data_IF_801283926726
#
_entry.id   IF_801283926726
#
_cell.length_a   1.000
_cell.length_b   1.000
_cell.length_c   1.000
_cell.angle_alpha   90.00
_cell.angle_beta   90.00
_cell.angle_gamma   90.00
#
_symmetry.space_group_name_H-M   'P 1'
#
loop_
_entity.id
_entity.type
_entity.pdbx_description
1 polymer ?
#
# COMPACT_ATOMS: atom_id res chain seq x y z
N UNK A 1 -74.25 19.71 17.17
CA UNK A 1 -73.03 19.46 18.09
C UNK A 1 -72.47 17.99 17.94
N UNK A 2 -71.33 18.27 16.60
CA UNK A 2 -70.80 17.16 16.19
C UNK A 2 -69.30 17.45 16.00
N UNK A 3 -68.76 17.22 16.81
CA UNK A 3 -67.00 17.26 17.41
C UNK A 3 -66.73 15.95 16.77
N UNK A 4 -65.48 16.56 15.61
CA UNK A 4 -64.64 15.43 14.74
C UNK A 4 -63.72 15.16 14.95
N UNK A 5 -63.34 14.12 16.17
CA UNK A 5 -61.59 13.58 16.52
C UNK A 5 -61.01 13.18 15.46
N UNK A 6 -59.79 13.68 15.26
CA UNK A 6 -59.57 13.39 13.54
C UNK A 6 -57.89 12.62 14.48
N UNK A 7 -58.14 11.41 14.05
CA UNK A 7 -57.12 10.39 14.68
C UNK A 7 -55.86 10.76 14.01
N UNK A 8 -54.81 10.77 15.04
CA UNK A 8 -52.82 10.56 14.61
C UNK A 8 -52.78 9.17 14.59
N UNK A 9 -52.43 8.88 13.19
CA UNK A 9 -51.09 7.95 12.69
C UNK A 9 -50.28 8.22 13.30
N UNK A 10 -49.79 7.01 14.26
CA UNK A 10 -48.64 7.47 14.00
C UNK A 10 -47.66 6.17 13.58
N UNK A 11 -46.16 6.72 12.97
CA UNK A 11 -45.48 5.68 12.23
C UNK A 11 -45.10 4.20 12.91
N UNK A 12 -45.54 3.90 14.35
CA UNK A 12 -45.27 2.82 14.79
C UNK A 12 -46.51 1.38 14.42
N UNK A 13 -47.00 1.74 13.37
CA UNK A 13 -47.88 0.88 12.62
C UNK A 13 -47.58 0.17 11.54
N UNK A 14 -46.60 0.12 11.08
CA UNK A 14 -45.63 -0.12 9.59
C UNK A 14 -44.80 -1.38 9.72
N UNK A 15 -43.97 -1.17 10.92
CA UNK A 15 -42.60 -2.05 11.44
C UNK A 15 -43.16 -3.26 11.19
N UNK A 16 -44.06 -4.19 11.34
CA UNK A 16 -44.12 -5.41 11.13
C UNK A 16 -43.90 -5.91 9.48
N UNK A 17 -44.52 -5.26 9.03
CA UNK A 17 -44.63 -5.43 7.40
C UNK A 17 -43.75 -5.47 6.62
N UNK A 18 -42.95 -4.31 6.88
CA UNK A 18 -41.73 -4.01 6.36
C UNK A 18 -40.28 -5.30 6.13
N UNK A 19 -40.50 -5.44 7.85
CA UNK A 19 -39.37 -6.89 8.03
C UNK A 19 -39.66 -7.87 7.38
N UNK A 20 -41.29 -8.53 7.05
CA UNK A 20 -41.86 -9.55 6.89
C UNK A 20 -41.54 -9.87 4.89
N UNK A 21 -41.58 -8.51 4.35
CA UNK A 21 -41.76 -8.81 2.94
C UNK A 21 -39.85 -8.94 2.41
N UNK A 22 -38.98 -8.20 3.36
CA UNK A 22 -37.70 -8.33 2.71
C UNK A 22 -37.06 -10.04 3.03
N UNK A 23 -37.90 -10.60 4.76
CA UNK A 23 -37.37 -11.99 4.63
C UNK A 23 -37.42 -13.04 3.40
N UNK A 24 -38.90 -12.94 3.07
CA UNK A 24 -39.20 -13.58 2.27
C UNK A 24 -39.03 -13.68 0.34
N UNK A 25 -38.08 -12.48 0.31
CA UNK A 25 -37.75 -12.35 -1.01
C UNK A 25 -36.57 -12.64 -1.16
N UNK A 26 -35.74 -13.37 -0.57
CA UNK A 26 -34.58 -14.03 -0.64
C UNK A 26 -34.40 -14.99 -1.22
N UNK A 27 -34.59 -15.56 -2.59
CA UNK A 27 -34.67 -16.85 -3.28
C UNK A 27 -33.79 -17.91 -2.55
N UNK A 28 -33.82 -19.25 -3.16
CA UNK A 28 -33.44 -20.16 -2.15
C UNK A 28 -31.74 -20.24 -3.19
N UNK A 29 -31.78 -19.63 -4.12
CA UNK A 29 -30.91 -19.62 -5.44
C UNK A 29 -29.65 -18.66 -4.14
N UNK A 30 -30.01 -17.83 -3.86
CA UNK A 30 -29.09 -16.82 -2.94
C UNK A 30 -27.96 -17.55 -1.95
N UNK A 31 -29.68 -18.39 -1.50
CA UNK A 31 -28.29 -18.79 0.04
C UNK A 31 -27.48 -20.18 -1.01
N UNK A 32 -27.75 -20.35 -1.88
CA UNK A 32 -26.94 -21.43 -2.73
C UNK A 32 -25.88 -20.91 -3.46
N UNK A 33 -25.70 -19.92 -3.44
CA UNK A 33 -24.98 -18.60 -4.30
C UNK A 33 -23.94 -17.99 -3.41
N UNK A 34 -24.48 -18.11 -1.77
CA UNK A 34 -23.45 -17.64 -0.69
C UNK A 34 -22.43 -18.84 -0.72
N UNK A 35 -22.55 -20.18 -0.77
CA UNK A 35 -22.12 -20.87 -0.83
C UNK A 35 -21.03 -21.15 -2.41
N UNK A 36 -20.86 -19.94 -3.14
CA UNK A 36 -19.78 -19.76 -3.76
C UNK A 36 -18.64 -19.40 -3.38
N UNK A 37 -17.57 -20.09 -2.92
CA UNK A 37 -16.25 -20.71 -2.45
C UNK A 37 -15.95 -19.14 -1.91
N UNK A 38 -16.54 -19.25 -0.96
CA UNK A 38 -15.36 -17.67 0.35
C UNK A 38 -14.01 -18.82 0.21
N UNK A 39 -13.39 -18.31 -0.71
CA UNK A 39 -11.71 -18.46 -0.43
C UNK A 39 -11.54 -17.82 0.48
N UNK A 40 -11.07 -18.61 1.74
CA UNK A 40 -10.59 -18.58 3.01
C UNK A 40 -9.46 -17.67 2.54
N UNK A 41 -9.76 -15.86 3.35
CA UNK A 41 -8.97 -14.87 3.74
C UNK A 41 -7.85 -16.16 4.60
N UNK A 42 -6.65 -15.07 3.76
CA UNK A 42 -5.66 -15.73 4.79
C UNK A 42 -5.33 -15.89 6.19
N UNK A 43 -6.12 -14.71 6.61
CA UNK A 43 -6.00 -13.80 7.96
C UNK A 43 -7.58 -13.88 8.58
N UNK A 44 -7.85 -13.76 9.92
CA UNK A 44 -9.13 -14.19 9.95
C UNK A 44 -9.52 -12.17 10.20
N UNK A 45 -10.68 -11.80 10.79
CA UNK A 45 -11.34 -10.81 11.00
C UNK A 45 -10.53 -9.67 12.11
N UNK A 46 -9.79 -10.68 12.87
CA UNK A 46 -9.19 -9.63 13.82
C UNK A 46 -7.66 -9.17 13.99
N UNK A 47 -7.04 -10.67 13.08
CA UNK A 47 -5.98 -10.04 12.30
C UNK A 47 -5.72 -9.00 11.24
N UNK A 48 -7.24 -8.48 10.30
CA UNK A 48 -7.21 -7.13 9.92
C UNK A 48 -7.23 -6.31 10.42
N UNK A 49 -8.00 -6.11 11.62
CA UNK A 49 -8.18 -5.12 12.56
C UNK A 49 -7.25 -4.70 12.87
N UNK A 50 -5.71 -5.65 13.80
CA UNK A 50 -4.70 -5.28 14.19
C UNK A 50 -3.47 -4.62 12.93
N UNK A 51 -4.08 -5.00 11.97
CA UNK A 51 -3.26 -4.32 10.87
C UNK A 51 -3.89 -3.18 10.11
N UNK A 52 -4.97 -2.58 10.27
CA UNK A 52 -5.34 -1.44 10.47
C UNK A 52 -5.33 -0.50 11.22
N UNK A 53 -4.59 -0.98 12.94
CA UNK A 53 -4.45 -0.49 13.83
C UNK A 53 -2.81 -0.17 13.70
N UNK A 54 -2.12 -0.67 13.37
CA UNK A 54 -0.49 -0.91 13.03
C UNK A 54 -0.18 -0.10 11.84
N UNK A 55 -1.12 0.25 10.58
CA UNK A 55 -1.07 1.42 9.57
C UNK A 55 -1.21 2.52 10.23
N UNK A 56 -2.24 2.68 11.26
CA UNK A 56 -2.48 4.06 11.79
C UNK A 56 -1.14 4.55 12.25
N UNK A 57 -1.12 3.17 13.66
CA UNK A 57 0.99 3.90 14.52
C UNK A 57 2.16 4.00 13.53
N UNK A 58 1.78 3.30 12.63
CA UNK A 58 2.99 3.63 11.52
C UNK A 58 3.00 4.88 10.91
N UNK A 59 2.19 5.34 9.89
CA UNK A 59 1.39 6.54 9.57
C UNK A 59 2.16 7.59 10.49
N UNK A 60 1.68 7.57 11.99
CA UNK A 60 2.19 8.75 13.02
C UNK A 60 3.39 8.72 13.48
N UNK A 61 4.13 7.36 13.59
CA UNK A 61 5.27 7.07 13.76
C UNK A 61 6.05 7.50 12.45
N UNK A 62 5.80 7.59 11.56
CA UNK A 62 6.89 7.40 10.22
C UNK A 62 6.86 8.84 10.15
N UNK A 63 5.66 9.67 10.12
CA UNK A 63 5.66 11.43 9.84
C UNK A 63 6.21 11.96 11.09
N UNK A 64 6.30 11.59 11.95
CA UNK A 64 6.67 12.30 13.70
C UNK A 64 8.26 12.38 13.41
N UNK A 65 8.88 10.95 13.01
CA UNK A 65 9.95 10.85 12.82
C UNK A 65 11.11 10.96 11.73
N UNK A 66 10.26 11.17 10.37
CA UNK A 66 10.88 11.58 9.05
C UNK A 66 11.67 10.70 8.52
N UNK A 67 11.20 9.20 8.95
CA UNK A 67 11.80 8.06 9.04
C UNK A 67 11.38 7.31 7.51
N UNK A 68 10.31 7.88 6.89
CA UNK A 68 9.80 6.93 5.30
C UNK A 68 11.22 6.54 4.87
N UNK A 69 11.52 7.04 4.26
CA UNK A 69 13.17 6.30 3.70
C UNK A 69 14.13 5.38 3.92
N UNK A 70 13.98 5.27 5.45
CA UNK A 70 14.84 4.07 5.99
C UNK A 70 13.95 2.45 6.05
N UNK A 71 12.06 2.71 6.67
CA UNK A 71 11.14 2.25 6.50
C UNK A 71 11.07 1.61 5.19
N UNK A 72 10.94 2.53 4.00
CA UNK A 72 10.94 1.57 2.38
C UNK A 72 12.29 0.86 2.50
N UNK A 73 13.42 1.49 2.69
CA UNK A 73 14.41 0.47 2.41
C UNK A 73 14.46 -1.14 3.42
N UNK A 74 14.10 -0.75 4.79
CA UNK A 74 13.74 -1.98 5.34
C UNK A 74 12.85 -3.04 4.33
N UNK A 75 11.96 -2.85 4.04
CA UNK A 75 10.79 -3.30 3.31
C UNK A 75 11.36 -4.22 1.81
N UNK A 76 11.94 -3.00 1.23
CA UNK A 76 13.22 -3.59 0.44
C UNK A 76 13.46 -4.63 0.28
N UNK A 77 14.93 -4.18 1.07
CA UNK A 77 15.97 -5.35 1.54
C UNK A 77 15.54 -6.67 2.49
N UNK A 78 14.35 -6.72 2.99
CA UNK A 78 13.65 -7.72 3.33
C UNK A 78 13.03 -8.36 2.60
N UNK A 79 12.73 -8.35 1.15
CA UNK A 79 11.78 -8.43 0.04
C UNK A 79 13.22 -8.97 -0.91
N UNK A 80 14.16 -8.06 -1.36
CA UNK A 80 15.10 -8.06 -2.01
C UNK A 80 16.46 -9.34 -2.03
N UNK A 81 15.85 -10.39 -1.23
CA UNK A 81 16.85 -11.51 -0.98
C UNK A 81 16.15 -12.85 -1.65
N UNK A 82 15.08 -12.40 -1.93
CA UNK A 82 13.98 -13.46 -2.60
C UNK A 82 14.76 -13.77 -4.05
N UNK A 83 14.97 -15.91 -4.65
CA UNK A 83 15.10 -16.26 -5.07
C UNK A 83 14.11 -17.36 -5.89
N UNK A 84 13.58 -17.06 -6.85
CA UNK A 84 12.26 -17.64 -7.71
C UNK A 84 12.39 -19.25 -8.01
N UNK A 85 13.78 -19.63 -8.22
CA UNK A 85 14.42 -21.13 -8.39
C UNK A 85 14.03 -21.33 -7.45
N UNK A 86 15.12 -21.29 -5.79
CA UNK A 86 15.26 -21.70 -4.65
C UNK A 86 13.91 -21.71 -4.13
N UNK A 87 13.04 -20.57 -4.44
CA UNK A 87 12.30 -20.29 -3.51
C UNK A 87 12.75 -20.00 -1.88
N UNK A 88 13.56 -19.60 -2.22
CA UNK A 88 14.25 -19.03 -0.70
C UNK A 88 14.11 -17.49 -0.26
N UNK A 89 14.06 -16.49 1.16
CA UNK A 89 14.32 -15.32 0.78
C UNK A 89 13.17 -15.06 0.56
N UNK A 90 12.83 -13.29 0.68
CA UNK A 90 11.70 -12.85 0.50
C UNK A 90 11.42 -11.94 1.82
N UNK A 91 10.16 -11.31 1.42
CA UNK A 91 9.38 -10.52 2.46
C UNK A 91 8.92 -11.67 3.57
N UNK A 92 9.43 -12.04 4.60
CA UNK A 92 8.96 -13.05 5.54
C UNK A 92 9.93 -12.69 7.10
N UNK A 93 10.51 -11.85 7.08
CA UNK A 93 10.75 -10.51 8.14
C UNK A 93 11.71 -11.58 8.72
N UNK A 94 12.93 -12.07 7.97
CA UNK A 94 13.87 -12.59 8.91
C UNK A 94 15.42 -11.89 8.55
N UNK A 95 15.15 -10.62 8.17
CA UNK A 95 16.00 -9.63 8.44
C UNK A 95 15.84 -8.78 9.95
N UNK A 96 15.07 -9.31 10.95
CA UNK A 96 14.96 -9.05 11.82
C UNK A 96 16.20 -9.81 12.65
N UNK A 97 16.43 -10.72 12.36
CA UNK A 97 17.64 -11.69 12.59
C UNK A 97 18.57 -11.36 12.75
N UNK A 98 20.02 -11.21 13.82
CA UNK A 98 20.80 -10.47 13.84
C UNK A 98 21.84 -11.35 12.37
N UNK A 99 21.80 -12.56 11.80
CA UNK A 99 22.55 -13.13 10.83
C UNK A 99 22.30 -12.55 9.92
N UNK A 100 21.03 -11.63 9.63
CA UNK A 100 20.78 -11.08 8.44
C UNK A 100 20.67 -9.32 8.11
N UNK A 101 20.58 -8.65 9.76
CA UNK A 101 20.78 -7.23 10.10
C UNK A 101 22.26 -6.85 9.68
N UNK A 102 22.77 -7.88 9.83
CA UNK A 102 24.34 -7.94 10.23
C UNK A 102 25.37 -7.80 8.88
N UNK A 103 24.65 -8.11 7.86
CA UNK A 103 24.89 -8.38 6.31
C UNK A 103 25.79 -6.29 5.86
N UNK A 104 26.50 -6.57 5.51
CA UNK A 104 27.26 -5.43 4.97
C UNK A 104 25.98 -4.14 4.42
N UNK A 105 25.27 -5.02 3.48
CA UNK A 105 23.99 -4.32 2.36
C UNK A 105 23.31 -3.69 3.27
N UNK A 106 22.93 -4.38 4.41
CA UNK A 106 21.64 -4.17 5.54
C UNK A 106 22.14 -3.20 6.30
N UNK A 107 23.86 -2.34 6.31
CA UNK A 107 23.87 -1.77 7.50
C UNK A 107 23.13 -0.18 7.67
N UNK A 108 22.83 -0.05 9.20
CA UNK A 108 21.99 0.82 10.01
C UNK A 108 20.73 0.13 9.78
N UNK A 109 20.04 -0.56 9.39
CA UNK A 109 18.71 -1.02 9.02
C UNK A 109 18.51 -1.35 10.42
N UNK A 110 18.80 -1.82 11.35
CA UNK A 110 18.79 -2.13 12.87
C UNK A 110 17.92 -0.75 13.47
N UNK A 111 18.05 -0.15 13.61
CA UNK A 111 17.71 2.18 13.69
C UNK A 111 15.65 1.38 12.89
N UNK A 112 15.28 0.83 11.52
CA UNK A 112 14.50 0.43 11.38
C UNK A 112 13.41 -0.02 12.08
N UNK A 113 14.33 -1.65 12.31
CA UNK A 113 13.74 -2.99 13.12
C UNK A 113 13.50 -1.85 14.67
N UNK A 114 14.39 -1.58 15.02
CA UNK A 114 13.78 -0.83 16.57
C UNK A 114 12.73 -0.13 16.41
N UNK A 115 12.24 0.61 15.54
CA UNK A 115 11.34 1.69 15.15
C UNK A 115 10.00 0.73 14.64
N UNK A 116 10.26 -0.38 14.36
CA UNK A 116 9.12 -1.27 14.10
C UNK A 116 8.93 -1.96 15.20
N UNK A 117 9.55 -1.92 16.20
CA UNK A 117 9.11 -3.18 17.10
C UNK A 117 8.24 -1.92 18.16
N UNK A 118 8.33 -0.89 17.96
CA UNK A 118 7.73 0.43 19.08
C UNK A 118 6.13 -0.17 18.75
N UNK A 119 5.87 -0.47 17.29
CA UNK A 119 4.36 -0.85 16.85
C UNK A 119 4.51 -2.30 17.23
N UNK A 120 5.29 -3.21 17.00
CA UNK A 120 4.94 -4.78 17.16
C UNK A 120 4.21 -4.99 18.43
N UNK A 121 5.31 -4.28 19.75
CA UNK A 121 4.86 -4.89 20.70
C UNK A 121 3.42 -4.41 20.94
N UNK A 122 2.46 -2.88 20.65
CA UNK A 122 0.98 -3.23 21.12
C UNK A 122 0.50 -3.65 19.91
N UNK A 123 0.57 -4.57 18.65
CA UNK A 123 0.21 -5.55 17.78
C UNK A 123 0.78 -7.04 17.79
N UNK A 124 0.74 -6.84 19.20
CA UNK A 124 1.78 -8.69 19.11
C UNK A 124 0.81 -9.96 17.67
N UNK A 125 -0.12 -9.68 17.10
CA UNK A 125 -0.85 -10.80 16.67
C UNK A 125 -0.26 -10.40 15.43
N UNK A 126 0.14 -9.47 14.34
CA UNK A 126 0.96 -9.22 13.27
C UNK A 126 2.34 -10.10 13.38
N UNK A 127 2.59 -10.53 12.00
CA UNK A 127 4.05 -10.88 12.02
C UNK A 127 4.69 -9.97 11.88
N UNK A 128 6.16 -10.08 11.90
CA UNK A 128 6.80 -9.00 11.66
C UNK A 128 7.17 -8.74 9.51
N UNK A 129 7.37 -9.85 9.40
CA UNK A 129 7.02 -10.06 7.67
C UNK A 129 6.13 -8.67 7.25
N UNK A 130 4.80 -8.97 8.03
CA UNK A 130 3.31 -8.24 7.41
C UNK A 130 3.77 -6.71 7.73
N UNK A 131 4.24 -6.33 8.94
CA UNK A 131 4.86 -5.08 9.84
C UNK A 131 5.53 -4.46 8.52
N UNK A 132 6.69 -5.29 8.44
CA UNK A 132 7.76 -4.63 7.49
C UNK A 132 7.35 -4.36 6.28
N UNK A 133 6.41 -5.12 5.48
CA UNK A 133 5.79 -4.44 4.08
C UNK A 133 5.24 -3.47 4.53
N UNK A 134 4.30 -3.36 5.62
CA UNK A 134 3.74 -2.62 6.03
C UNK A 134 3.88 -0.83 5.88
N UNK A 135 5.13 -1.26 6.91
CA UNK A 135 5.86 0.05 7.27
C UNK A 135 6.22 0.78 5.84
N UNK A 136 6.98 -0.08 4.95
CA UNK A 136 7.14 0.33 3.40
C UNK A 136 6.28 0.69 2.96
N UNK A 137 4.84 0.32 2.86
CA UNK A 137 3.71 1.09 2.25
C UNK A 137 3.26 2.33 2.83
N UNK A 138 2.76 2.23 3.99
CA UNK A 138 3.10 3.42 4.60
C UNK A 138 3.81 4.54 4.34
N UNK A 139 5.11 3.99 3.82
CA UNK A 139 6.39 5.27 3.95
C UNK A 139 6.33 5.72 2.43
N UNK A 140 6.03 4.97 1.05
CA UNK A 140 5.13 5.90 0.40
C UNK A 140 3.98 6.55 0.23
N UNK A 141 3.12 6.23 1.08
CA UNK A 141 1.77 6.94 1.23
C UNK A 141 1.86 8.38 1.68
N UNK A 142 2.94 8.29 3.12
CA UNK A 142 2.45 9.16 4.11
C UNK A 142 3.86 10.35 3.32
N UNK A 143 4.41 9.99 2.29
CA UNK A 143 5.13 10.95 1.62
C UNK A 143 4.74 11.64 0.10
N UNK A 144 3.74 11.08 -0.16
CA UNK A 144 2.94 11.64 -1.06
C UNK A 144 2.71 10.64 -2.45
N UNK A 145 3.47 9.98 -2.22
CA UNK A 145 3.74 8.59 -3.53
C UNK A 145 2.00 7.90 -3.79
N UNK A 146 2.09 6.59 -4.21
CA UNK A 146 1.08 6.21 -5.02
C UNK A 146 0.36 5.28 -4.00
N UNK A 147 -0.90 4.72 -3.84
CA UNK A 147 -1.70 4.09 -3.77
C UNK A 147 -1.43 2.28 -3.57
N UNK A 148 -0.52 1.66 -2.59
CA UNK A 148 0.02 0.19 -2.73
C UNK A 148 -0.88 -0.80 -2.28
N UNK A 149 -1.57 -1.11 -2.75
CA UNK A 149 -2.55 -2.54 -2.42
C UNK A 149 -2.08 -3.41 -1.45
N UNK A 150 -1.79 -3.35 0.15
CA UNK A 150 -1.48 -4.38 0.99
C UNK A 150 -1.99 -5.34 0.99
N UNK A 151 -1.80 -6.55 0.48
CA UNK A 151 -2.30 -7.82 1.23
C UNK A 151 -1.69 -8.73 2.45
N UNK A 152 -2.18 -8.53 3.59
CA UNK A 152 -1.72 -9.14 4.83
C UNK A 152 -1.63 -11.19 4.79
N UNK A 153 -1.00 -11.72 5.77
CA UNK A 153 -0.92 -13.42 5.48
C UNK A 153 0.82 -13.13 5.68
N UNK A 154 1.39 -12.64 5.46
CA UNK A 154 2.95 -13.16 5.68
C UNK A 154 3.16 -14.10 6.83
N UNK A 155 3.94 -15.07 6.87
CA UNK A 155 4.41 -15.80 7.97
C UNK A 155 5.97 -15.47 8.50
N UNK A 156 6.47 -15.24 9.54
CA UNK A 156 8.09 -14.91 10.04
C UNK A 156 8.73 -16.15 9.87
N UNK A 157 9.83 -15.99 9.36
CA UNK A 157 10.81 -16.98 9.01
C UNK A 157 12.30 -16.59 10.13
N UNK A 158 12.61 -17.26 10.39
CA UNK A 158 13.87 -17.35 11.03
C UNK A 158 15.22 -17.92 10.51
N UNK A 159 14.48 -18.39 8.96
CA UNK A 159 15.77 -18.98 7.89
C UNK A 159 16.35 -17.48 7.22
N UNK A 160 17.54 -16.66 7.69
CA UNK A 160 17.79 -16.15 6.95
C UNK A 160 19.20 -16.36 5.92
N UNK A 161 19.30 -15.82 4.18
CA UNK A 161 19.75 -16.03 3.11
C UNK A 161 21.24 -15.68 3.47
N UNK A 162 22.20 -16.31 2.88
CA UNK A 162 23.77 -15.92 2.45
C UNK A 162 23.56 -14.46 2.38
N UNK A 163 24.47 -13.72 2.60
CA UNK A 163 25.27 -12.55 1.72
C UNK A 163 24.88 -12.20 0.23
N UNK A 164 24.74 -11.22 0.21
CA UNK A 164 25.21 -11.03 -1.27
C UNK A 164 24.20 -11.53 -2.75
N UNK A 165 22.87 -11.52 -2.25
CA UNK A 165 21.21 -11.25 -2.91
C UNK A 165 20.93 -9.65 -3.50
N UNK A 166 21.21 -9.35 -2.51
CA UNK A 166 21.11 -7.44 -2.73
C UNK A 166 21.93 -6.84 -3.86
N UNK A 167 21.08 -5.63 -4.56
CA UNK A 167 22.05 -5.47 -5.76
C UNK A 167 23.56 -4.37 -4.72
N UNK A 168 24.43 -4.66 -5.58
CA UNK A 168 26.19 -3.82 -5.22
C UNK A 168 25.57 -2.27 -6.21
N UNK A 169 25.96 -1.48 -5.28
CA UNK A 169 25.64 -0.01 -6.17
C UNK A 169 26.45 0.64 -7.24
N UNK A 170 27.89 -0.22 -6.83
CA UNK A 170 29.17 -0.20 -7.79
C UNK A 170 28.58 -0.89 -8.99
N UNK A 171 28.25 -1.76 -9.03
CA UNK A 171 27.64 -2.31 -10.39
C UNK A 171 26.67 -1.83 -11.41
N UNK A 172 26.86 -2.43 -12.91
CA UNK A 172 25.75 -1.39 -13.68
C UNK A 172 24.48 -2.49 -14.25
N UNK A 173 24.30 -1.95 -15.09
CA UNK A 173 23.03 -2.85 -15.84
C UNK A 173 22.44 -4.13 -15.81
N UNK A 174 23.59 -5.00 -16.14
CA UNK A 174 23.89 -6.78 -16.05
C UNK A 174 23.51 -6.90 -14.58
N UNK A 175 24.59 -6.56 -13.63
CA UNK A 175 23.81 -6.69 -12.27
C UNK A 175 22.85 -6.33 -11.94
N UNK A 176 21.98 -5.41 -12.43
CA UNK A 176 20.96 -5.37 -11.79
C UNK A 176 19.45 -6.21 -12.45
N UNK A 177 19.98 -6.52 -13.53
CA UNK A 177 19.27 -7.83 -14.62
C UNK A 177 19.43 -9.16 -13.89
N UNK A 178 20.72 -9.52 -13.48
CA UNK A 178 21.27 -11.07 -12.56
C UNK A 178 20.19 -10.89 -11.28
N UNK A 179 20.36 -9.36 -10.66
CA UNK A 179 19.33 -9.50 -9.57
C UNK A 179 17.95 -9.51 -9.20
N UNK A 180 17.20 -8.74 -10.20
CA UNK A 180 15.99 -8.15 -10.07
C UNK A 180 15.38 -9.44 -10.97
N UNK A 181 16.31 -10.45 -11.99
CA UNK A 181 15.52 -11.45 -13.05
C UNK A 181 15.70 -12.58 -11.82
N UNK A 182 16.59 -12.74 -10.96
CA UNK A 182 16.34 -13.82 -10.10
C UNK A 182 15.15 -13.56 -9.47
N UNK A 183 14.57 -12.05 -8.83
CA UNK A 183 13.26 -12.48 -8.07
C UNK A 183 12.41 -12.34 -8.88
N UNK A 184 12.64 -12.72 -10.16
CA UNK A 184 10.73 -12.58 -11.12
C UNK A 184 10.73 -11.57 -11.67
N UNK A 185 11.39 -10.21 -11.42
CA UNK A 185 10.98 -9.35 -11.66
C UNK A 185 11.90 -8.58 -13.44
N UNK A 186 10.91 -7.91 -13.61
CA UNK A 186 10.98 -7.35 -15.06
C UNK A 186 11.97 -6.35 -15.20
N UNK A 187 12.19 -5.78 -16.65
CA UNK A 187 13.26 -4.36 -16.86
C UNK A 187 12.21 -3.39 -16.48
N UNK A 188 11.07 -2.98 -16.44
CA UNK A 188 10.54 -2.24 -16.25
C UNK A 188 10.46 -2.08 -14.92
N UNK A 189 10.12 -3.23 -13.61
CA UNK A 189 9.89 -3.59 -12.35
C UNK A 189 11.35 -2.67 -11.55
N UNK A 190 12.09 -3.07 -12.34
CA UNK A 190 13.58 -2.05 -12.03
C UNK A 190 13.84 -1.09 -11.88
N UNK A 191 13.33 -0.36 -13.38
CA UNK A 191 13.84 1.00 -13.49
C UNK A 191 12.10 1.89 -12.43
N UNK A 192 11.43 1.49 -12.45
CA UNK A 192 9.97 1.41 -11.30
C UNK A 192 10.98 1.86 -9.94
N UNK A 193 11.35 0.47 -9.51
CA UNK A 193 11.41 0.86 -8.57
C UNK A 193 12.87 1.39 -7.97
N UNK A 194 13.77 1.48 -8.51
CA UNK A 194 14.80 2.36 -8.59
C UNK A 194 14.56 3.77 -7.86
N UNK A 195 13.35 4.30 -8.93
CA UNK A 195 12.49 5.58 -8.57
C UNK A 195 12.66 5.97 -6.61
N UNK A 196 12.43 4.31 -6.04
CA UNK A 196 12.06 4.56 -4.84
C UNK A 196 13.57 5.65 -3.53
N UNK A 197 14.50 5.88 -4.57
CA UNK A 197 15.82 6.74 -4.65
C UNK A 197 15.34 8.20 -4.19
N UNK A 198 14.11 8.63 -4.55
CA UNK A 198 13.82 10.29 -5.16
C UNK A 198 13.56 9.97 -3.06
N UNK A 199 13.30 9.36 -2.59
CA UNK A 199 13.42 9.23 -0.77
C UNK A 199 14.48 9.18 -0.41
N UNK A 200 15.23 10.00 0.55
CA UNK A 200 16.33 9.59 1.68
C UNK A 200 17.44 10.17 0.81
N UNK A 201 18.62 9.71 1.18
CA UNK A 201 19.85 9.79 1.33
C UNK A 201 21.52 9.00 1.41
N UNK A 202 22.21 8.36 0.80
CA UNK A 202 23.44 7.76 1.15
C UNK A 202 23.77 7.92 2.47
N UNK A 203 24.17 7.63 3.42
CA UNK A 203 25.42 7.57 4.62
C UNK A 203 26.66 6.77 4.05
N UNK A 204 28.18 7.79 4.41
CA UNK A 204 29.20 7.37 4.61
C UNK A 204 29.39 5.97 5.28
N UNK A 205 29.22 6.17 6.27
CA UNK A 205 28.69 4.87 7.63
C UNK A 205 28.33 3.96 7.25
N UNK A 206 27.62 3.77 6.37
CA UNK A 206 26.52 2.71 6.20
C UNK A 206 27.08 2.19 4.58
N UNK A 207 26.92 3.03 3.94
CA UNK A 207 27.09 2.71 2.38
C UNK A 207 28.76 2.89 1.76
N UNK A 208 29.77 3.65 2.64
CA UNK A 208 30.52 4.67 1.48
C UNK A 208 30.21 5.94 0.82
N UNK A 209 28.79 5.75 0.22
CA UNK A 209 28.48 7.11 -0.47
C UNK A 209 27.54 7.99 0.35
N UNK A 210 27.89 9.41 -0.01
CA UNK A 210 27.11 10.12 0.74
C UNK A 210 26.20 11.06 0.01
N UNK A 211 24.64 11.67 0.68
CA UNK A 211 24.03 12.39 -0.10
C UNK A 211 22.75 12.12 -0.65
N UNK A 212 21.86 12.92 -0.83
CA UNK A 212 20.51 12.95 -1.40
C UNK A 212 20.59 12.85 -2.98
N UNK A 213 19.23 11.74 -3.32
CA UNK A 213 19.53 11.86 -4.79
C UNK A 213 18.42 13.31 -5.91
N UNK A 214 17.60 14.02 -5.06
CA UNK A 214 16.80 14.69 -5.10
C UNK A 214 16.69 15.72 -4.38
N UNK A 215 15.86 17.13 -4.49
CA UNK A 215 16.60 18.61 -3.54
C UNK A 215 15.19 18.13 -2.16
N UNK A 216 14.20 17.18 -2.34
CA UNK A 216 13.41 17.00 -1.63
C UNK A 216 13.26 15.46 -1.19
N UNK A 217 14.10 15.15 -0.44
CA UNK A 217 14.23 13.94 -0.12
C UNK A 217 13.58 12.99 0.90
N UNK A 218 12.12 13.64 1.32
CA UNK A 218 11.12 13.00 1.96
C UNK A 218 9.65 13.09 1.18
N UNK A 219 9.47 13.70 -0.31
CA UNK A 219 8.72 14.04 -0.93
C UNK A 219 8.35 12.78 -1.99
N UNK A 220 7.41 12.06 -2.11
CA UNK A 220 7.86 10.93 -2.91
C UNK A 220 7.14 11.41 -4.44
N UNK A 221 8.09 11.74 -5.66
CA UNK A 221 7.46 12.26 -6.82
C UNK A 221 8.48 11.66 -8.09
N UNK A 222 8.39 12.03 -9.16
CA UNK A 222 9.20 12.02 -10.40
C UNK A 222 10.86 12.58 -10.22
N UNK A 223 11.14 13.45 -9.56
CA UNK A 223 12.38 13.70 -8.97
C UNK A 223 13.27 13.09 -9.50
N UNK A 224 13.17 11.72 -8.64
CA UNK A 224 14.62 10.82 -9.14
C UNK A 224 15.09 11.12 -10.82
N UNK A 225 13.90 10.73 -11.36
CA UNK A 225 13.75 10.48 -13.20
C UNK A 225 14.71 11.64 -13.68
N UNK A 226 14.20 12.65 -13.43
CA UNK A 226 14.43 14.24 -13.66
C UNK A 226 15.77 14.44 -13.37
N UNK A 227 16.56 13.97 -12.10
CA UNK A 227 17.66 14.70 -12.04
C UNK A 227 18.98 13.60 -12.54
N UNK A 228 18.35 12.43 -12.57
CA UNK A 228 19.25 11.31 -13.25
C UNK A 228 19.22 11.86 -14.77
N UNK A 229 18.56 12.02 -15.68
CA UNK A 229 18.38 12.93 -16.83
C UNK A 229 19.45 14.33 -17.46
N UNK A 230 20.01 14.64 -15.72
CA UNK A 230 20.62 15.91 -16.25
C UNK A 230 21.91 15.60 -16.62
N UNK A 231 22.16 16.29 -17.36
CA UNK A 231 23.80 16.20 -17.68
C UNK A 231 24.64 17.28 -16.86
N UNK A 232 24.13 17.98 -16.17
CA UNK A 232 25.10 18.75 -14.89
C UNK A 232 24.53 18.27 -13.54
N UNK A 233 25.83 17.70 -13.02
CA UNK A 233 25.56 17.18 -11.47
C UNK A 233 26.18 18.59 -10.56
N UNK A 234 26.26 19.75 -11.21
CA UNK A 234 26.80 20.76 -10.22
C UNK A 234 25.99 21.10 -9.44
N UNK A 235 24.68 20.64 -8.94
CA UNK A 235 23.57 21.00 -7.51
C UNK A 235 24.26 19.81 -6.26
N UNK A 236 25.17 19.23 -6.72
CA UNK A 236 25.55 17.97 -5.89
C UNK A 236 24.43 16.56 -5.29
N UNK A 237 23.78 16.51 -6.07
CA UNK A 237 22.77 15.36 -5.67
C UNK A 237 23.84 14.16 -6.21
N UNK A 238 23.53 13.04 -5.45
CA UNK A 238 24.24 11.52 -5.84
C UNK A 238 23.43 11.00 -6.85
N UNK A 239 24.33 10.55 -7.88
CA UNK A 239 24.12 9.44 -8.89
C UNK A 239 24.92 8.12 -8.58
N UNK A 240 24.33 7.01 -8.11
CA UNK A 240 25.15 5.71 -8.23
C UNK A 240 25.86 5.15 -9.36
N UNK A 241 26.65 4.11 -9.62
CA UNK A 241 27.02 3.76 -10.79
C UNK A 241 25.70 2.66 -11.42
N UNK A 242 24.77 2.24 -10.50
CA UNK A 242 23.23 1.42 -10.83
C UNK A 242 22.49 2.69 -11.40
N UNK A 243 22.42 3.66 -10.71
CA UNK A 243 21.19 5.02 -11.02
C UNK A 243 21.56 5.41 -12.77
N UNK A 244 23.08 5.35 -12.81
CA UNK A 244 23.64 5.90 -14.24
C UNK A 244 23.51 5.19 -15.17
N UNK A 245 23.42 3.84 -14.48
CA UNK A 245 23.64 2.87 -15.55
C UNK A 245 22.26 2.58 -16.21
N UNK A 246 20.87 2.54 -15.65
CA UNK A 246 19.83 2.69 -16.37
C UNK A 246 19.94 4.01 -17.31
N UNK A 247 20.86 4.71 -17.91
CA UNK A 247 20.84 5.60 -19.15
C UNK A 247 21.49 4.92 -19.95
N UNK A 248 22.11 4.05 -19.66
CA UNK A 248 22.98 3.46 -20.58
C UNK A 248 22.76 2.21 -21.72
N UNK A 249 21.28 1.36 -20.88
CA UNK A 249 21.08 0.60 -21.54
C UNK A 249 19.76 1.18 -22.39
N UNK A 250 19.61 0.70 -23.56
CA UNK A 250 17.99 1.09 -24.08
C UNK A 250 16.98 0.63 -23.71
N UNK A 251 17.16 -0.62 -23.15
CA UNK A 251 15.74 -1.52 -22.71
C UNK A 251 15.54 -0.49 -21.61
N UNK A 252 15.68 0.22 -20.42
CA UNK A 252 15.90 0.79 -18.86
C UNK A 252 15.83 2.29 -19.45
N UNK A 253 16.62 2.85 -20.27
CA UNK A 253 16.35 4.30 -20.54
C UNK A 253 15.38 4.98 -21.26
N UNK A 254 14.10 3.77 -21.94
CA UNK A 254 13.26 4.18 -22.22
C UNK A 254 11.89 4.54 -20.89
N UNK A 255 12.36 3.61 -20.16
CA UNK A 255 11.28 3.69 -18.66
C UNK A 255 11.57 4.49 -18.22
N UNK A 256 12.68 5.59 -17.74
CA UNK A 256 13.71 7.00 -17.07
C UNK A 256 12.81 7.90 -17.96
N UNK A 257 13.13 7.88 -19.24
CA UNK A 257 12.41 8.98 -19.92
C UNK A 257 11.24 8.94 -19.68
N UNK A 258 10.27 8.42 -19.92
CA UNK A 258 8.99 8.03 -19.58
C UNK A 258 8.47 8.51 -17.91
N UNK A 259 9.01 8.40 -17.24
CA UNK A 259 8.90 8.42 -16.12
C UNK A 259 9.37 10.05 -15.47
N UNK A 260 10.20 10.10 -16.06
CA UNK A 260 10.59 11.73 -15.92
C UNK A 260 9.49 12.66 -16.59
N UNK A 261 8.99 12.66 -17.55
CA UNK A 261 8.11 12.99 -18.65
C UNK A 261 7.03 12.68 -17.62
N UNK A 262 6.33 11.53 -17.01
CA UNK A 262 4.77 11.54 -16.50
C UNK A 262 5.06 10.94 -15.41
N UNK A 263 4.65 11.60 -14.49
CA UNK A 263 4.58 10.52 -12.61
C UNK A 263 3.67 10.29 -12.66
N UNK A 264 2.50 10.39 -13.35
CA UNK A 264 1.20 9.18 -13.20
C UNK A 264 1.35 7.86 -13.69
N UNK A 265 2.29 7.91 -14.71
CA UNK A 265 2.62 6.87 -15.02
C UNK A 265 3.94 6.52 -14.00
N UNK A 266 4.80 7.15 -13.75
CA UNK A 266 5.66 6.46 -12.81
C UNK A 266 5.14 5.91 -11.24
N UNK A 267 3.88 6.62 -11.24
CA UNK A 267 3.31 6.35 -9.74
C UNK A 267 2.31 4.62 -9.99
N UNK A 268 1.99 4.52 -11.10
CA UNK A 268 1.19 3.42 -11.67
C UNK A 268 2.25 2.22 -11.52
N UNK A 269 2.89 2.46 -12.66
CA UNK A 269 4.00 1.54 -12.22
C UNK A 269 5.21 0.64 -11.09
N UNK A 270 5.75 1.94 -10.27
CA UNK A 270 5.92 1.85 -9.34
C UNK A 270 5.20 1.20 -8.62
N UNK A 271 3.25 1.46 -8.17
CA UNK A 271 3.06 0.95 -7.36
C UNK A 271 2.61 -1.07 -7.41
N UNK A 272 2.38 -0.59 -9.18
CA UNK A 272 2.56 -2.26 -9.63
C UNK A 272 4.32 -3.35 -9.21
N UNK A 273 5.08 -2.36 -9.25
CA UNK A 273 6.35 -2.85 -8.96
C UNK A 273 6.58 -3.26 -7.32
N UNK A 274 5.79 -2.44 -6.30
CA UNK A 274 6.02 -2.21 -5.30
C UNK A 274 4.89 -3.73 -4.52
N UNK A 275 4.55 -4.01 -5.05
CA UNK A 275 3.29 -4.84 -4.98
C UNK A 275 3.91 -5.95 -5.47
N UNK A 276 4.47 -6.84 -6.52
CA UNK A 276 4.92 -7.84 -7.07
C UNK A 276 6.26 -7.84 -5.69
N UNK A 277 7.18 -6.74 -5.70
CA UNK A 277 8.01 -7.04 -5.00
C UNK A 277 7.93 -7.69 -3.47
N UNK A 278 6.54 -6.88 -2.86
CA UNK A 278 6.33 -7.01 -1.34
C UNK A 278 5.72 -8.35 -1.45
N UNK A 279 5.20 -9.47 -2.43
CA UNK A 279 4.89 -10.22 -2.50
C UNK A 279 5.51 -11.09 -2.88
N UNK A 280 6.58 -11.63 -3.18
CA UNK A 280 7.89 -12.24 -3.99
C UNK A 280 7.58 -13.26 -2.92
N UNK A 281 7.52 -14.37 -3.17
CA UNK A 281 7.17 -16.16 -2.58
C UNK A 281 5.94 -15.81 -1.50
N UNK A 282 5.29 -14.95 -1.73
CA UNK A 282 3.78 -15.03 -0.77
C UNK A 282 3.16 -15.22 -1.80
N UNK A 283 1.96 -16.07 -1.59
CA UNK A 283 1.17 -16.07 -2.83
C UNK A 283 -0.26 -16.12 -2.05
N UNK A 284 -1.02 -14.89 -2.05
CA UNK A 284 -2.19 -14.85 -2.05
C UNK A 284 -3.44 -15.90 -2.13
N UNK A 285 -3.31 -16.17 -0.98
CA UNK A 285 -5.19 -17.45 -1.79
C UNK A 285 -6.23 -16.73 -2.42
N UNK A 286 -6.56 -16.71 -3.46
CA UNK A 286 -7.20 -15.79 -4.63
C UNK A 286 -7.91 -14.95 -4.02
N UNK A 287 -7.83 -13.15 -4.12
CA UNK A 287 -8.78 -12.22 -4.00
C UNK A 287 -9.89 -12.76 -4.58
N UNK A 288 -11.05 -13.05 -3.54
CA UNK A 288 -12.33 -12.34 -4.07
C UNK A 288 -12.00 -11.25 -4.62
N UNK A 289 -12.40 -10.96 -6.22
CA UNK A 289 -12.81 -9.39 -6.19
C UNK A 289 -13.34 -9.04 -5.23
N UNK A 290 -13.50 -8.20 -4.65
CA UNK A 290 -15.11 -7.50 -4.15
C UNK A 290 -15.08 -6.30 -5.12
N UNK A 291 -15.68 -6.89 -6.01
CA UNK A 291 -17.00 -6.29 -6.58
C UNK A 291 -17.39 -5.63 -5.51
N UNK A 292 -17.22 -4.58 -4.66
CA UNK A 292 -17.81 -3.92 -3.78
C UNK A 292 -18.36 -2.92 -5.13
N UNK A 293 -19.23 -3.26 -6.05
CA UNK A 293 -20.55 -2.70 -6.05
C UNK A 293 -20.87 -1.91 -5.59
N UNK A 294 -20.64 -0.77 -5.08
CA UNK A 294 -21.30 0.61 -5.06
C UNK A 294 -22.84 0.29 -4.72
N UNK A 295 -23.37 -0.18 -4.16
CA UNK A 295 -24.69 -0.81 -3.88
C UNK A 295 -24.46 0.00 -1.97
N UNK A 296 -23.91 0.58 -1.90
CA UNK A 296 -24.03 0.96 -0.37
C UNK A 296 -23.92 2.57 -0.74
N UNK A 297 -22.93 2.94 -1.63
CA UNK A 297 -22.95 4.38 -2.54
C UNK A 297 -23.86 4.32 -3.00
N UNK A 298 -24.42 3.96 -3.96
CA UNK A 298 -26.01 4.05 -4.24
C UNK A 298 -27.33 4.05 -3.06
N UNK A 299 -26.95 3.12 -2.74
CA UNK A 299 -27.86 3.29 -1.54
C UNK A 299 -27.69 4.50 -0.72
N UNK A 300 -27.14 4.71 0.21
CA UNK A 300 -26.83 6.57 0.50
C UNK A 300 -27.10 7.53 -0.39
N UNK A 301 -26.46 7.15 -1.45
CA UNK A 301 -27.25 8.01 -2.28
C UNK A 301 -28.90 8.60 -2.68
N UNK A 302 -29.27 7.36 -3.26
CA UNK A 302 -30.43 6.89 -3.27
C UNK A 302 -31.56 7.48 -2.06
N UNK A 303 -31.01 7.05 -0.58
CA UNK A 303 -31.59 7.88 0.43
C UNK A 303 -32.25 9.32 1.08
N UNK A 304 -30.42 9.45 0.27
CA UNK A 304 -30.45 11.24 0.72
C UNK A 304 -31.09 12.07 -0.31
N UNK A 305 -31.18 11.48 -1.84
CA UNK A 305 -32.30 11.98 -2.51
C UNK A 305 -33.47 11.87 -2.17
N UNK A 306 -34.14 10.45 -1.68
CA UNK A 306 -35.14 11.00 -1.12
C UNK A 306 -35.79 11.73 -0.03
N UNK A 307 -34.98 11.37 0.90
CA UNK A 307 -35.22 12.56 2.39
C UNK A 307 -35.11 13.78 1.70
N UNK A 308 -34.54 14.41 0.84
CA UNK A 308 -34.11 15.86 0.47
C UNK A 308 -35.49 15.81 -0.41
N UNK A 309 -35.65 15.18 -1.21
CA UNK A 309 -37.27 15.06 -2.19
C UNK A 309 -38.76 15.24 -0.97
N UNK A 310 -38.10 14.61 0.29
CA UNK A 310 -39.68 14.84 0.78
C UNK A 310 -39.62 15.63 1.79
N UNK A 311 -38.40 16.16 2.34
CA UNK A 311 -38.55 17.24 3.35
C UNK A 311 -38.72 18.41 1.98
N UNK A 312 -38.48 18.78 0.91
CA UNK A 312 -38.93 19.73 0.19
C UNK A 312 -40.47 19.93 -0.25
N UNK A 313 -40.86 18.57 -0.64
CA UNK A 313 -42.08 18.40 -0.30
C UNK A 313 -42.96 19.11 0.53
N UNK A 314 -42.43 18.48 1.76
CA UNK A 314 -43.25 18.91 2.92
C UNK A 314 -43.28 20.27 3.62
N UNK A 315 -42.20 21.06 3.23
CA UNK A 315 -41.79 22.68 3.17
C UNK A 315 -43.50 23.13 2.44
N UNK A 316 -42.65 22.60 0.98
CA UNK A 316 -44.04 23.35 -0.01
C UNK A 316 -45.60 23.30 0.51
N UNK A 317 -46.11 22.13 0.86
CA UNK A 317 -47.20 21.82 1.44
C UNK A 317 -47.36 22.59 2.90
N UNK A 318 -46.39 22.93 3.71
CA UNK A 318 -46.62 23.79 4.62
C UNK A 318 -46.62 25.19 4.88
N UNK A 319 -45.87 25.79 3.87
CA UNK A 319 -46.10 26.94 2.85
C UNK A 319 -47.56 27.30 2.46
N UNK A 320 -47.88 26.49 1.56
CA UNK A 320 -49.37 26.30 1.06
C UNK A 320 -50.32 26.27 2.03
N UNK A 321 -50.59 25.59 3.32
CA UNK A 321 -51.10 25.55 4.17
C UNK A 321 -50.91 26.68 5.06
N UNK A 322 -50.14 27.50 4.87
CA UNK A 322 -49.64 28.42 5.71
C UNK A 322 -50.26 30.15 4.83
N UNK A 323 -50.30 29.84 3.64
CA UNK A 323 -51.14 31.02 2.91
C UNK A 323 -52.47 30.61 2.88
N UNK A 324 -53.04 29.42 3.23
CA UNK A 324 -54.40 29.44 3.10
C UNK A 324 -55.10 29.53 4.36
N UNK A 325 -54.16 30.21 5.52
CA UNK A 325 -54.76 30.36 6.72
C UNK A 325 -54.81 32.05 7.08
#
# INVERSE_FOLDING_TARGET
>A
MLTKKQDLITLSSFEPYIVSYISSSLSLSLKKDLRITMAALIVDAEYLKEIDKARRELRALIAKKNCAPIMLRLAWHDAGTYDAESKTGGPNGSIRNEAEYSHGANSGLKIALDLCEDVKTKHPKISYADLYQLAGVVAVEVTGGPDISFVPGRKDSNACTDEGRLPDANQGSKHLKDVFHRMGLSDKDIVALSGAHTLGMAHPERSGFDGQWTQDPLKFDNSYFVELLKEDESDGLLKLSTDKSLLEAPEFRQYVELYAKDEDVFFRDYAESHKKLSELGFTPTSTVTMAITDCTALAHTAVGVAVAAAVVAFSYLYEIRRKMK
#
